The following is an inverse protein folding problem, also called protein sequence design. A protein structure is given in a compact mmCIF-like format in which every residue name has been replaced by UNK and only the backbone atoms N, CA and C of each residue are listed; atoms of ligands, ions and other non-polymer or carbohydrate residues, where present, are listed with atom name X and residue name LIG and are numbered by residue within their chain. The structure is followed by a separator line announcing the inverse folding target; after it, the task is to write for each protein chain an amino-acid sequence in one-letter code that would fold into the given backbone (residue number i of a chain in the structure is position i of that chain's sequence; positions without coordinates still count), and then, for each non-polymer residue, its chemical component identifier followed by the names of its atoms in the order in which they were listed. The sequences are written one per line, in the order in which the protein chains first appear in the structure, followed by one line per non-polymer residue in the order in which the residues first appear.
data_IF_745653107561
#
_entry.id   IF_745653107561
#
_cell.length_a   1.000
_cell.length_b   1.000
_cell.length_c   1.000
_cell.angle_alpha   90.00
_cell.angle_beta   90.00
_cell.angle_gamma   90.00
#
_symmetry.space_group_name_H-M   'P 1'
#
loop_
_entity.id
_entity.type
_entity.pdbx_description
1 polymer ?
#
# COMPACT_ATOMS: atom_id res chain seq x y z
N UNK A 1 20.24 -4.51 -3.33
CA UNK A 1 19.68 -4.68 -4.33
C UNK A 1 18.32 -3.52 -4.18
N UNK A 2 17.50 -3.29 -5.48
CA UNK A 2 16.57 -2.24 -5.50
C UNK A 2 15.59 -2.63 -4.45
N UNK A 3 14.78 -1.86 -3.39
CA UNK A 3 13.80 -1.41 -2.57
C UNK A 3 14.53 -2.72 -1.17
N UNK A 4 16.15 -2.42 -1.08
CA UNK A 4 16.59 -3.24 -0.31
C UNK A 4 16.46 -4.39 -0.13
N UNK A 5 16.74 -5.26 -1.24
CA UNK A 5 17.50 -6.42 -1.18
C UNK A 5 18.37 -6.87 -1.09
N UNK A 6 19.14 -7.11 0.47
CA UNK A 6 20.65 -6.75 0.74
C UNK A 6 21.30 -8.86 0.79
N UNK A 7 22.00 -8.78 0.94
CA UNK A 7 22.84 -9.45 1.56
C UNK A 7 24.38 -9.27 1.98
N UNK A 8 24.42 -8.75 3.42
CA UNK A 8 25.43 -8.45 3.68
C UNK A 8 26.52 -9.22 4.86
N UNK A 9 28.13 -9.50 4.77
CA UNK A 9 28.60 -10.44 6.19
C UNK A 9 29.39 -9.40 6.53
N UNK A 10 29.45 -9.24 7.69
CA UNK A 10 30.24 -9.12 8.91
C UNK A 10 31.23 -9.49 9.25
N UNK A 11 32.50 -9.90 8.81
CA UNK A 11 33.36 -10.87 9.28
C UNK A 11 33.92 -10.50 10.77
N UNK A 12 34.16 -9.46 11.34
CA UNK A 12 34.62 -9.28 12.95
C UNK A 12 33.58 -9.27 13.68
N UNK A 13 31.75 -10.02 14.01
CA UNK A 13 30.54 -10.88 14.43
C UNK A 13 30.61 -11.82 13.47
N UNK A 14 31.22 -12.56 12.48
CA UNK A 14 30.71 -13.56 11.92
C UNK A 14 29.23 -13.29 11.77
N UNK A 15 28.45 -12.44 11.42
CA UNK A 15 27.29 -12.79 10.80
C UNK A 15 26.63 -12.21 9.39
N UNK A 16 25.88 -12.98 8.87
CA UNK A 16 25.28 -12.44 7.85
C UNK A 16 24.04 -11.71 7.83
N UNK A 17 23.88 -10.66 7.34
CA UNK A 17 22.47 -9.81 7.30
C UNK A 17 22.14 -9.88 5.93
N UNK A 18 20.48 -10.91 5.96
CA UNK A 18 19.82 -10.67 4.95
C UNK A 18 18.64 -10.11 5.12
N UNK A 19 18.41 -9.29 4.07
CA UNK A 19 17.43 -8.44 3.95
C UNK A 19 16.11 -8.71 2.69
N UNK A 20 14.93 -8.81 2.86
CA UNK A 20 13.72 -8.49 1.39
C UNK A 20 12.98 -7.48 2.12
N UNK A 21 12.69 -6.29 1.31
CA UNK A 21 12.01 -5.31 1.43
C UNK A 21 11.57 -4.51 0.55
N UNK A 22 10.42 -3.83 0.72
CA UNK A 22 10.27 -2.74 -0.27
C UNK A 22 10.36 -0.85 0.29
N UNK A 23 11.37 -0.77 0.00
CA UNK A 23 11.77 1.16 0.84
C UNK A 23 11.85 1.77 -0.83
N UNK A 24 11.40 1.09 -1.76
CA UNK A 24 11.38 2.54 -2.86
C UNK A 24 10.29 3.69 -2.56
N UNK A 25 10.43 4.72 -3.23
CA UNK A 25 9.76 5.59 -2.50
C UNK A 25 9.77 6.21 -1.17
N UNK A 26 10.79 5.72 -0.59
CA UNK A 26 10.65 6.37 0.95
C UNK A 26 11.99 6.96 1.03
N UNK A 27 11.89 8.16 1.33
CA UNK A 27 13.67 8.87 1.72
C UNK A 27 14.31 8.32 2.69
N UNK A 28 15.26 8.16 2.11
CA UNK A 28 16.66 7.30 3.07
C UNK A 28 16.54 5.76 3.14
N UNK A 29 15.36 5.86 2.59
CA UNK A 29 15.51 4.07 1.67
C UNK A 29 15.40 2.89 2.48
N UNK A 30 16.68 2.21 1.57
CA UNK A 30 18.14 1.32 2.55
C UNK A 30 18.94 1.55 3.45
N UNK A 31 19.11 3.11 3.86
CA UNK A 31 19.38 3.65 4.82
C UNK A 31 18.84 3.26 6.08
N UNK A 32 17.65 3.04 6.36
CA UNK A 32 16.79 2.89 7.19
C UNK A 32 17.15 1.60 7.40
N UNK A 33 17.33 0.76 6.54
CA UNK A 33 17.77 -0.80 7.38
C UNK A 33 18.56 -1.09 8.06
N UNK A 34 19.94 -0.38 7.47
CA UNK A 34 21.00 0.18 8.05
C UNK A 34 21.32 0.52 9.43
N UNK A 35 20.59 1.71 9.42
CA UNK A 35 20.29 2.39 10.56
C UNK A 35 19.46 1.54 11.82
N UNK A 36 18.90 1.01 11.82
CA UNK A 36 17.92 -0.57 12.34
C UNK A 36 18.94 -1.63 12.69
N UNK A 37 19.35 -2.09 11.75
CA UNK A 37 20.26 -3.38 11.97
C UNK A 37 21.90 -2.98 13.24
N UNK A 38 22.31 -1.34 12.45
CA UNK A 38 23.31 -1.26 13.59
C UNK A 38 22.79 -0.87 15.57
N UNK A 39 21.88 -0.22 15.28
CA UNK A 39 21.23 0.02 16.53
C UNK A 39 20.82 -1.04 17.56
N UNK A 40 19.65 -1.93 16.46
CA UNK A 40 19.27 -2.68 17.34
C UNK A 40 19.68 -3.96 17.42
N UNK A 41 20.49 -4.53 16.51
CA UNK A 41 21.16 -6.15 16.40
C UNK A 41 22.46 -5.93 16.34
N UNK A 42 22.91 -4.69 15.64
CA UNK A 42 24.86 -5.02 15.67
C UNK A 42 25.64 -4.35 16.60
N UNK A 43 25.14 -3.58 17.29
CA UNK A 43 25.67 -3.22 18.83
C UNK A 43 25.44 -4.13 19.72
N UNK A 44 24.46 -5.18 20.13
CA UNK A 44 23.77 -5.58 21.00
C UNK A 44 24.75 -7.40 20.35
N UNK A 45 24.90 -7.79 19.40
CA UNK A 45 25.44 -9.31 19.40
C UNK A 45 26.05 -9.66 20.79
N UNK A 46 27.21 -8.74 20.96
CA UNK A 46 28.16 -9.76 21.81
C UNK A 46 27.96 -9.61 23.12
N UNK A 47 26.56 -9.24 23.73
CA UNK A 47 26.15 -8.93 25.31
C UNK A 47 24.98 -10.16 24.66
N UNK A 48 24.49 -10.49 23.80
CA UNK A 48 23.58 -11.72 23.64
C UNK A 48 23.85 -13.04 23.96
N UNK A 49 23.80 -13.65 24.99
CA UNK A 49 23.94 -15.14 25.68
C UNK A 49 22.75 -16.07 25.85
N UNK A 50 22.55 -16.91 24.83
CA UNK A 50 21.57 -17.64 25.20
C UNK A 50 21.46 -18.89 26.51
N UNK A 51 20.81 -18.89 26.89
CA UNK A 51 20.56 -19.07 28.03
C UNK A 51 19.77 -20.56 28.24
N UNK A 52 19.67 -20.92 27.03
CA UNK A 52 19.03 -22.01 26.96
C UNK A 52 17.24 -22.05 27.52
N UNK A 53 16.93 -20.68 27.85
CA UNK A 53 15.18 -21.07 27.46
C UNK A 53 14.43 -20.28 26.45
N UNK A 54 13.47 -21.43 26.03
CA UNK A 54 12.55 -21.40 24.89
C UNK A 54 11.64 -20.11 24.68
N UNK A 55 11.55 -19.21 26.52
CA UNK A 55 10.73 -18.32 26.76
C UNK A 55 9.98 -17.28 25.82
N UNK A 56 11.95 -16.41 25.23
CA UNK A 56 11.60 -15.55 23.97
C UNK A 56 11.10 -16.10 22.80
N UNK A 57 11.98 -17.49 22.33
CA UNK A 57 11.41 -18.14 21.09
C UNK A 57 9.76 -18.03 20.92
N UNK A 58 9.33 -18.69 21.85
CA UNK A 58 7.61 -18.82 21.97
C UNK A 58 6.80 -17.53 21.61
N UNK A 59 7.59 -16.29 22.43
CA UNK A 59 7.10 -14.50 22.34
C UNK A 59 7.84 -14.40 20.71
N UNK A 60 8.82 -14.61 20.37
CA UNK A 60 9.19 -13.85 18.96
C UNK A 60 8.59 -15.27 18.01
N UNK A 61 7.56 -16.38 17.91
CA UNK A 61 7.12 -17.19 17.25
C UNK A 61 5.56 -16.29 17.30
N UNK A 62 5.18 -15.49 18.46
CA UNK A 62 3.63 -15.02 18.56
C UNK A 62 3.82 -13.64 18.09
N UNK A 63 4.74 -13.18 17.69
CA UNK A 63 4.90 -11.42 17.18
C UNK A 63 5.28 -12.02 15.41
N UNK A 64 6.02 -13.17 15.16
CA UNK A 64 6.32 -13.20 13.75
C UNK A 64 4.33 -13.48 13.15
N UNK A 65 3.91 -14.43 14.00
CA UNK A 65 2.19 -14.85 13.43
C UNK A 65 1.34 -14.15 13.19
N UNK A 66 1.66 -12.56 14.06
CA UNK A 66 0.76 -11.30 14.65
C UNK A 66 1.49 -10.65 13.24
N UNK A 67 1.94 -10.81 12.75
CA UNK A 67 2.74 -9.57 11.24
C UNK A 67 2.01 -9.57 10.09
N UNK A 68 1.21 -7.92 9.85
CA UNK A 68 0.77 -8.10 8.86
C UNK A 68 1.28 -6.99 7.96
N UNK A 69 0.72 -6.68 6.68
CA UNK A 69 0.98 -5.59 5.74
C UNK A 69 0.19 -4.38 6.45
N UNK A 70 1.57 -3.40 6.35
CA UNK A 70 0.35 -2.08 6.87
C UNK A 70 -0.37 -1.04 6.07
N UNK A 71 -1.65 -1.32 6.54
CA UNK A 71 -2.86 -1.05 6.65
C UNK A 71 -2.44 0.94 6.07
N UNK A 72 -2.99 1.42 5.15
CA UNK A 72 -3.16 2.88 4.89
C UNK A 72 -3.79 3.49 6.05
N UNK A 73 -2.80 4.38 7.21
CA UNK A 73 -2.98 5.22 8.27
C UNK A 73 -4.22 6.09 7.83
N UNK A 74 -5.16 6.51 8.92
CA UNK A 74 -5.90 8.02 8.50
C UNK A 74 -7.13 7.46 9.44
N UNK A 75 -8.44 7.89 9.02
CA UNK A 75 -9.44 7.55 9.63
C UNK A 75 -10.46 6.54 8.52
N UNK A 76 -11.66 5.85 9.52
CA UNK A 76 -11.90 4.33 8.95
C UNK A 76 -13.08 4.32 9.09
N UNK A 77 -13.48 5.96 9.23
CA UNK A 77 -15.06 6.23 8.84
C UNK A 77 -15.44 8.19 8.53
N UNK A 78 -16.28 8.50 7.53
CA UNK A 78 -16.81 9.52 7.34
C UNK A 78 -17.62 9.50 6.93
N UNK A 79 -18.49 10.71 7.26
CA UNK A 79 -19.84 11.22 6.65
C UNK A 79 -19.43 11.42 5.11
N UNK A 80 -18.36 11.62 4.91
CA UNK A 80 -18.66 11.47 2.94
C UNK A 80 -18.55 10.00 2.36
N UNK A 81 -18.81 8.93 3.27
CA UNK A 81 -19.57 7.72 2.35
C UNK A 81 -20.90 7.97 2.14
N UNK A 82 -21.63 9.09 3.23
CA UNK A 82 -22.99 8.61 2.52
C UNK A 82 -23.39 9.50 1.58
N UNK A 83 -22.09 10.53 1.27
CA UNK A 83 -22.78 11.49 -0.26
C UNK A 83 -21.97 10.79 -1.27
N UNK A 84 -20.94 9.84 -1.33
CA UNK A 84 -19.85 9.43 -2.35
C UNK A 84 -20.41 7.68 -2.90
N UNK A 85 -21.41 7.08 -1.83
CA UNK A 85 -21.81 5.84 -2.16
C UNK A 85 -22.44 5.65 -3.22
N UNK A 86 -21.93 4.98 -3.88
CA UNK A 86 -22.90 4.26 -5.53
C UNK A 86 -22.77 5.83 -6.07
N UNK A 87 -22.30 6.58 -6.28
CA UNK A 87 -22.36 7.95 -7.27
C UNK A 87 -21.17 7.32 -8.34
N UNK A 88 -21.40 7.79 -9.50
CA UNK A 88 -20.58 7.48 -10.47
C UNK A 88 -20.24 9.21 -11.20
N UNK A 89 -18.52 9.10 -11.26
CA UNK A 89 -18.27 10.29 -11.91
C UNK A 89 -17.67 9.96 -13.06
N UNK A 90 -17.89 10.84 -14.19
CA UNK A 90 -17.48 10.51 -15.76
C UNK A 90 -15.98 11.94 -15.73
N UNK A 91 -14.99 11.20 -16.64
CA UNK A 91 -13.99 12.07 -16.93
C UNK A 91 -13.65 12.16 -18.27
N UNK A 92 -13.20 13.15 -18.93
CA UNK A 92 -12.48 13.87 -19.83
C UNK A 92 -11.17 12.97 -20.78
N UNK A 93 -10.77 12.98 -21.26
CA UNK A 93 -9.50 12.54 -21.78
C UNK A 93 -8.07 12.52 -20.87
N UNK A 94 -7.93 11.58 -20.47
CA UNK A 94 -6.56 12.15 -19.18
C UNK A 94 -5.75 11.04 -19.04
N UNK A 95 -4.58 11.30 -18.36
CA UNK A 95 -3.18 10.40 -18.41
C UNK A 95 -3.30 8.72 -17.80
N UNK A 96 -4.19 8.79 -17.58
CA UNK A 96 -4.71 7.44 -16.71
C UNK A 96 -5.57 6.85 -17.75
N UNK A 97 -6.21 7.35 -19.19
CA UNK A 97 -7.43 6.76 -19.74
C UNK A 97 -8.48 6.29 -18.96
N UNK A 98 -8.96 6.68 -18.13
CA UNK A 98 -9.95 6.33 -17.48
C UNK A 98 -10.94 7.29 -17.32
N UNK A 99 -12.22 6.49 -18.12
CA UNK A 99 -13.05 7.25 -18.43
C UNK A 99 -14.25 7.26 -17.35
N UNK A 100 -14.42 6.83 -16.07
CA UNK A 100 -15.66 6.58 -15.20
C UNK A 100 -14.89 6.12 -13.72
N UNK A 101 -15.55 6.22 -12.61
CA UNK A 101 -15.61 5.52 -11.52
C UNK A 101 -16.48 5.51 -10.66
N UNK A 102 -16.35 4.86 -9.57
CA UNK A 102 -17.71 4.66 -8.81
C UNK A 102 -17.40 3.91 -7.72
N UNK A 103 -17.57 4.17 -6.39
CA UNK A 103 -16.93 3.72 -5.19
C UNK A 103 -18.58 3.44 -4.03
N UNK A 104 -18.19 1.80 -3.96
CA UNK A 104 -19.45 1.50 -2.64
C UNK A 104 -18.54 0.95 -1.83
N UNK A 105 -19.45 1.06 -0.58
CA UNK A 105 -19.16 1.01 0.85
C UNK A 105 -20.01 -0.42 1.36
N UNK A 106 -19.60 -1.13 2.05
CA UNK A 106 -20.62 -2.17 3.04
C UNK A 106 -19.64 -2.49 4.35
N UNK A 107 -20.04 -1.69 5.20
CA UNK A 107 -19.30 -1.43 6.24
C UNK A 107 -17.67 -0.89 6.41
N UNK A 108 -17.27 -2.11 6.64
CA UNK A 108 -15.62 -1.38 6.54
C UNK A 108 -14.60 -2.37 5.34
N UNK A 109 -15.63 -2.16 4.28
CA UNK A 109 -15.12 -2.40 3.45
C UNK A 109 -16.11 -1.94 1.96
N UNK A 110 -14.90 -1.59 0.95
CA UNK A 110 -14.96 -1.14 -0.15
C UNK A 110 -14.66 -1.53 -1.63
N UNK A 111 -15.57 -0.75 -2.58
CA UNK A 111 -14.99 -1.21 -4.30
C UNK A 111 -14.49 0.21 -4.57
N UNK A 112 -13.50 0.11 -5.36
CA UNK A 112 -13.45 1.26 -6.19
C UNK A 112 -13.46 0.82 -7.59
N UNK A 113 -14.75 1.20 -8.48
CA UNK A 113 -14.91 0.56 -9.73
C UNK A 113 -14.36 1.93 -10.69
N UNK A 114 -13.80 1.42 -12.02
CA UNK A 114 -13.35 2.34 -12.59
C UNK A 114 -13.22 1.45 -14.00
N UNK A 115 -13.09 2.46 -15.25
CA UNK A 115 -13.30 1.93 -16.84
C UNK A 115 -12.14 2.44 -17.54
N UNK A 116 -11.46 1.80 -17.80
CA UNK A 116 -10.12 2.25 -18.57
C UNK A 116 -9.80 1.79 -20.45
N UNK A 117 -8.91 1.81 -20.85
CA UNK A 117 -8.84 1.46 -22.31
C UNK A 117 -8.86 -0.10 -22.38
N UNK A 118 -8.53 -1.20 -21.17
CA UNK A 118 -8.63 -2.67 -21.06
C UNK A 118 -9.83 -2.72 -20.71
N UNK A 119 -10.75 -2.27 -19.91
CA UNK A 119 -12.40 -2.60 -19.93
C UNK A 119 -12.86 -2.08 -18.22
N UNK A 120 -13.55 -2.75 -17.67
CA UNK A 120 -13.95 -2.43 -16.42
C UNK A 120 -13.35 -2.97 -15.14
N UNK A 121 -12.88 -2.97 -14.71
CA UNK A 121 -12.39 -2.84 -13.11
C UNK A 121 -13.19 -2.88 -11.61
N UNK A 122 -12.43 -3.58 -11.01
CA UNK A 122 -12.93 -3.65 -9.36
C UNK A 122 -11.42 -3.72 -8.64
N UNK A 123 -11.48 -2.79 -7.43
CA UNK A 123 -10.15 -3.05 -6.75
C UNK A 123 -11.10 -2.95 -5.22
N UNK A 124 -10.73 -3.87 -4.68
CA UNK A 124 -11.84 -4.26 -3.42
C UNK A 124 -10.73 -3.56 -2.10
N UNK A 125 -11.28 -2.59 -1.33
CA UNK A 125 -10.12 -2.23 -0.29
C UNK A 125 -11.19 -2.76 0.96
N UNK A 126 -10.21 -2.61 2.16
CA UNK A 126 -10.64 -2.33 3.55
C UNK A 126 -10.03 -0.70 4.63
N UNK A 127 -11.31 -0.87 5.14
CA UNK A 127 -10.92 0.38 6.09
C UNK A 127 -10.45 -0.16 7.83
N UNK A 128 -9.48 0.57 7.81
CA UNK A 128 -8.46 -0.34 8.82
C UNK A 128 -8.06 -1.78 8.62
N UNK A 129 -8.16 -2.21 7.44
CA UNK A 129 -7.61 -3.87 7.22
C UNK A 129 -7.11 -3.76 5.82
N UNK A 130 -6.27 -4.77 5.66
CA UNK A 130 -6.15 -5.18 4.24
C UNK A 130 -7.08 -6.39 3.72
N UNK A 131 -7.57 -6.20 2.03
CA UNK A 131 -8.08 -7.24 1.39
C UNK A 131 -7.30 -7.88 0.39
N UNK A 132 -7.39 -8.89 0.32
CA UNK A 132 -6.22 -9.66 -0.72
C UNK A 132 -7.24 -10.09 -1.82
N UNK A 133 -6.81 -9.72 -2.81
CA UNK A 133 -6.72 -9.90 -4.30
C UNK A 133 -5.82 -9.82 -5.48
N UNK A 134 -6.25 -10.11 -6.12
CA UNK A 134 -5.52 -9.91 -7.47
C UNK A 134 -5.56 -8.31 -8.25
N UNK A 135 -4.64 -7.70 -8.44
CA UNK A 135 -4.60 -7.10 -9.11
C UNK A 135 -5.16 -6.95 -10.30
N UNK A 136 -6.33 -5.92 -10.76
CA UNK A 136 -6.70 -5.86 -12.07
C UNK A 136 -6.05 -5.54 -13.16
N UNK A 137 -6.18 -5.97 -14.20
CA UNK A 137 -5.09 -5.88 -15.91
C UNK A 137 -3.65 -7.06 -15.84
N UNK A 138 -3.08 -6.73 -14.49
CA UNK A 138 -1.98 -7.65 -14.09
C UNK A 138 -1.76 -8.83 -12.90
N UNK A 139 -3.13 -9.31 -12.86
CA UNK A 139 -3.27 -10.18 -12.39
C UNK A 139 -2.16 -10.40 -10.98
N UNK A 140 -1.57 -9.71 -10.37
CA UNK A 140 -0.82 -9.53 -9.41
C UNK A 140 -1.33 -9.70 -8.01
N UNK A 141 -0.88 -10.51 -7.00
CA UNK A 141 -1.68 -10.53 -6.03
C UNK A 141 -1.32 -9.60 -5.19
N UNK A 142 -2.13 -8.68 -4.81
CA UNK A 142 -1.84 -7.20 -3.78
C UNK A 142 -2.87 -7.41 -2.67
N UNK A 143 -2.45 -6.85 -1.63
CA UNK A 143 -3.74 -6.07 -0.29
C UNK A 143 -3.65 -4.75 -0.25
N UNK A 144 -5.31 -4.48 -0.42
CA UNK A 144 -5.47 -2.57 -0.72
C UNK A 144 -6.10 -2.42 0.69
N UNK A 145 -5.71 -1.53 0.51
CA UNK A 145 -6.45 -0.70 2.35
C UNK A 145 -6.57 0.70 2.21
N UNK A 146 -7.45 1.48 2.85
CA UNK A 146 -8.09 2.74 2.57
C UNK A 146 -8.45 3.39 4.03
N UNK A 147 -7.92 4.87 4.20
CA UNK A 147 -8.15 6.06 4.62
C UNK A 147 -8.74 6.94 4.22
N UNK A 148 -9.45 7.70 5.04
CA UNK A 148 -10.10 8.83 4.81
C UNK A 148 -8.83 10.04 5.69
N UNK A 149 -8.81 10.64 4.66
CA UNK A 149 -7.19 12.41 5.03
C UNK A 149 -7.60 13.38 5.19
N UNK A 150 -8.76 13.62 5.32
CA UNK A 150 -9.38 14.73 5.89
C UNK A 150 -11.10 14.34 5.52
N UNK A 151 -12.12 15.28 5.43
CA UNK A 151 -13.47 15.53 5.49
C UNK A 151 -13.92 15.11 4.29
N UNK A 152 -12.79 15.32 2.84
CA UNK A 152 -13.83 15.08 1.58
C UNK A 152 -12.19 14.25 0.57
N UNK A 153 -11.27 13.57 1.46
CA UNK A 153 -10.45 13.38 0.55
C UNK A 153 -10.15 11.47 1.35
N UNK A 154 -10.31 10.63 0.27
CA UNK A 154 -10.36 9.14 0.36
C UNK A 154 -8.85 8.49 -0.32
N UNK A 155 -8.05 7.59 0.74
CA UNK A 155 -6.43 7.45 -0.13
C UNK A 155 -6.76 5.93 0.06
N UNK A 156 -6.74 5.24 -1.32
CA UNK A 156 -6.37 3.71 -1.44
C UNK A 156 -5.48 3.49 -1.68
N UNK A 157 -4.33 2.44 -0.59
CA UNK A 157 -2.99 2.20 -0.54
C UNK A 157 -3.35 0.55 -1.00
N UNK A 158 -2.51 0.07 -2.28
CA UNK A 158 -2.38 -1.20 -2.89
C UNK A 158 -1.17 -1.82 -3.00
N UNK A 159 -0.59 -2.27 -2.28
CA UNK A 159 0.60 -2.96 -1.89
C UNK A 159 0.40 -4.60 -3.01
N UNK A 160 1.58 -4.28 -3.97
CA UNK A 160 1.60 -5.58 -4.81
C UNK A 160 2.63 -6.45 -3.73
N UNK A 161 2.42 -7.64 -3.52
CA UNK A 161 2.71 -9.01 -2.78
C UNK A 161 2.82 -10.08 -3.62
N UNK A 162 3.88 -10.05 -5.12
CA UNK A 162 3.91 -11.12 -6.07
C UNK A 162 5.02 -11.19 -6.68
N UNK A 163 5.95 -11.61 -7.79
CA UNK A 163 6.58 -11.69 -8.25
C UNK A 163 7.01 -9.85 -9.04
N UNK A 164 6.11 -8.91 -8.78
CA UNK A 164 6.52 -7.39 -8.81
C UNK A 164 6.17 -7.03 -7.14
N UNK A 165 7.10 -6.31 -6.94
CA UNK A 165 6.96 -5.32 -6.03
C UNK A 165 6.71 -3.86 -6.36
N UNK A 166 5.78 -3.20 -5.30
CA UNK A 166 5.43 -1.69 -5.51
C UNK A 166 4.14 -1.31 -4.58
N UNK A 167 4.10 -0.48 -4.91
CA UNK A 167 2.94 0.03 -3.84
C UNK A 167 1.85 1.15 -5.07
N UNK A 168 0.81 1.23 -5.16
CA UNK A 168 0.11 2.41 -5.92
C UNK A 168 -0.58 2.98 -5.16
N UNK A 169 -1.07 4.43 -5.05
CA UNK A 169 -1.78 5.09 -3.99
C UNK A 169 -2.75 6.10 -5.07
N UNK A 170 -4.24 5.64 -4.79
CA UNK A 170 -5.13 6.24 -5.59
C UNK A 170 -5.87 7.07 -4.59
N UNK A 171 -5.41 8.90 -4.24
CA UNK A 171 -6.30 9.62 -3.69
C UNK A 171 -7.51 10.23 -4.48
N UNK A 172 -8.98 10.11 -3.65
CA UNK A 172 -9.73 10.90 -4.38
C UNK A 172 -10.32 12.04 -3.34
N UNK A 173 -10.22 13.54 -3.86
CA UNK A 173 -10.87 14.27 -3.49
C UNK A 173 -12.05 14.86 -4.16
N UNK A 174 -13.11 15.09 -3.23
CA UNK A 174 -14.50 15.87 -3.78
C UNK A 174 -14.70 17.41 -3.18
N UNK A 175 -15.09 17.66 -4.18
CA UNK A 175 -15.82 19.19 -3.92
C UNK A 175 -17.09 19.32 -4.95
N UNK A 176 -17.96 19.80 -3.75
CA UNK A 176 -19.60 19.25 -4.74
C UNK A 176 -19.80 18.00 -5.36
N UNK A 177 -19.53 18.77 -6.82
CA UNK A 177 -20.31 17.71 -7.63
C UNK A 177 -18.96 17.21 -8.34
N UNK A 178 -17.40 17.58 -8.35
CA UNK A 178 -16.61 17.14 -8.70
C UNK A 178 -15.65 15.98 -8.22
N UNK A 179 -15.02 15.31 -8.50
CA UNK A 179 -13.74 14.43 -7.93
C UNK A 179 -12.66 14.96 -8.41
N UNK A 180 -11.37 14.85 -8.00
CA UNK A 180 -10.03 14.86 -8.33
C UNK A 180 -9.30 13.93 -8.13
N UNK A 181 -9.37 13.06 -9.08
CA UNK A 181 -8.50 11.23 -9.17
C UNK A 181 -7.06 11.72 -9.28
N UNK A 182 -6.19 11.34 -8.19
CA UNK A 182 -4.55 11.19 -8.26
C UNK A 182 -3.88 9.96 -8.34
N UNK A 183 -3.50 9.30 -9.32
CA UNK A 183 -3.04 7.65 -8.90
C UNK A 183 -1.63 7.97 -8.88
N UNK A 184 -0.85 7.36 -8.12
CA UNK A 184 0.47 7.70 -7.92
C UNK A 184 1.46 5.89 -7.53
N UNK A 185 2.36 5.36 -8.78
CA UNK A 185 2.63 4.21 -8.65
C UNK A 185 4.43 4.98 -7.94
N UNK A 186 4.52 3.89 -7.18
CA UNK A 186 5.99 4.07 -6.33
C UNK A 186 6.95 2.39 -7.26
N UNK A 187 6.22 1.96 -8.45
CA UNK A 187 7.71 1.16 -9.15
C UNK A 187 7.39 1.81 -10.64
N UNK A 188 8.83 1.22 -10.86
CA UNK A 188 9.51 1.52 -11.66
C UNK A 188 9.76 1.49 -13.47
N UNK A 189 8.89 -0.15 -13.48
CA UNK A 189 9.13 -1.03 -14.68
C UNK A 189 7.18 -1.10 -15.19
N UNK A 190 6.22 -1.15 -13.81
CA UNK A 190 4.90 -1.95 -14.22
C UNK A 190 4.01 -0.36 -13.90
N UNK A 191 2.45 -0.55 -14.19
CA UNK A 191 1.75 0.63 -13.81
C UNK A 191 1.84 2.02 -14.41
N UNK A 192 2.55 2.04 -15.39
CA UNK A 192 2.82 3.44 -16.04
C UNK A 192 1.48 4.51 -16.26
N UNK A 193 0.36 3.26 -16.75
CA UNK A 193 -1.14 4.04 -16.83
C UNK A 193 -1.48 4.61 -16.09
N UNK A 194 -1.71 3.73 -14.30
CA UNK A 194 -1.81 4.65 -13.72
C UNK A 194 -0.93 5.88 -12.34
N UNK A 195 -0.46 6.65 -13.39
CA UNK A 195 0.41 8.03 -12.90
C UNK A 195 -0.03 9.04 -13.68
N UNK A 196 -0.44 9.76 -13.00
CA UNK A 196 -1.35 11.02 -13.17
C UNK A 196 -2.82 11.23 -12.12
N UNK A 197 -3.35 12.81 -12.55
CA UNK A 197 -4.30 13.35 -11.98
C UNK A 197 -5.42 13.96 -12.94
N UNK A 198 -6.39 13.41 -12.98
CA UNK A 198 -7.49 14.15 -13.62
C UNK A 198 -8.81 14.25 -12.69
N UNK A 199 -9.48 15.03 -13.08
CA UNK A 199 -10.99 15.66 -12.24
C UNK A 199 -12.09 15.28 -13.07
N UNK A 200 -13.08 14.58 -12.63
CA UNK A 200 -14.50 14.69 -13.73
C UNK A 200 -15.74 14.87 -12.84
N UNK A 201 -17.19 14.92 -13.15
CA UNK A 201 -18.15 15.22 -12.34
C UNK A 201 -18.87 14.52 -12.18
N UNK A 202 -19.96 14.36 -11.37
CA UNK A 202 -20.64 13.70 -11.04
C UNK A 202 -21.92 13.28 -12.08
N UNK A 203 -21.72 11.94 -12.60
CA UNK A 203 -22.86 11.34 -13.76
C UNK A 203 -24.72 12.01 -13.18
N UNK A 204 -25.36 12.09 -13.75
CA UNK A 204 -26.70 12.61 -13.54
C UNK A 204 -27.44 11.61 -14.17
#
# INVERSE_FOLDING_TARGET
GMGGQLAIYYPDKDVILITTADTQGRQGGVQLIYDAFYEEVYSHIDACTYNGDNSDYEEFQKFENSRQLLVQPGEYSSDLVSKINGQSYEFDDNPCGVTDIKLTFNGNEGTFFYTNATGNHELHFGLGKNVFQNFPDYDFKCGASAAFRADNNLLIKVQIIDSAVGNMYISLSYIDDYVTVMMRKIEESYFSEYDGVFSGKLSI
#
